data_IF_121543839915
#
_entry.id   IF_121543839915
#
_cell.length_a   1.000
_cell.length_b   1.000
_cell.length_c   1.000
_cell.angle_alpha   90.00
_cell.angle_beta   90.00
_cell.angle_gamma   90.00
#
_symmetry.space_group_name_H-M   'P 1'
#
loop_
_entity.id
_entity.type
_entity.pdbx_description
1 polymer ?
#
# COMPACT_ATOMS: atom_id res chain seq x y z
N UNK A 1 -20.69 26.70 -7.05
CA UNK A 1 -19.42 26.02 -6.25
C UNK A 1 -18.60 24.92 -6.91
N UNK A 2 -17.45 25.34 -6.95
CA UNK A 2 -16.14 25.37 -7.64
C UNK A 2 -15.85 24.04 -6.82
N UNK A 3 -15.90 22.75 -7.72
CA UNK A 3 -15.71 21.49 -7.26
C UNK A 3 -14.32 21.32 -7.49
N UNK A 4 -12.95 21.39 -6.56
CA UNK A 4 -11.64 21.52 -6.38
C UNK A 4 -11.20 19.97 -6.46
N UNK A 5 -10.51 19.71 -7.86
CA UNK A 5 -10.30 18.09 -7.66
C UNK A 5 -9.64 17.67 -7.33
N UNK A 6 -9.94 16.62 -5.79
CA UNK A 6 -9.29 16.16 -4.92
C UNK A 6 -8.25 15.32 -5.87
N UNK A 7 -6.39 15.37 -5.73
CA UNK A 7 -5.96 14.90 -6.47
C UNK A 7 -5.96 13.32 -5.71
N UNK A 8 -6.73 12.59 -5.77
CA UNK A 8 -6.88 11.20 -5.46
C UNK A 8 -5.22 10.36 -5.83
N UNK A 9 -4.28 10.82 -5.64
CA UNK A 9 -3.02 10.08 -6.05
C UNK A 9 -2.08 10.92 -5.92
N UNK A 10 -0.90 10.42 -5.17
CA UNK A 10 0.07 10.04 -4.67
C UNK A 10 1.57 10.14 -5.81
N UNK A 11 2.09 11.34 -6.02
CA UNK A 11 3.48 10.76 -7.74
C UNK A 11 4.27 9.52 -6.62
N UNK A 12 4.72 8.64 -7.37
CA UNK A 12 5.78 7.65 -6.60
C UNK A 12 6.59 8.42 -8.09
N UNK A 13 7.88 9.10 -7.83
CA UNK A 13 8.70 9.35 -8.77
C UNK A 13 10.40 8.03 -8.44
N UNK A 14 10.57 7.48 -7.50
CA UNK A 14 11.54 6.35 -7.53
C UNK A 14 10.92 4.95 -7.99
N UNK A 15 10.97 4.80 -9.09
CA UNK A 15 10.68 2.86 -9.21
C UNK A 15 11.67 2.29 -10.60
N UNK A 16 11.59 1.59 -10.34
CA UNK A 16 12.66 0.91 -11.46
C UNK A 16 11.88 -0.29 -11.69
N UNK A 17 11.93 -1.19 -13.22
CA UNK A 17 11.73 -2.54 -13.47
C UNK A 17 12.42 -3.01 -14.73
N UNK A 18 13.19 -4.19 -14.71
CA UNK A 18 14.07 -4.76 -15.19
C UNK A 18 13.49 -6.01 -15.88
N UNK A 19 13.06 -6.11 -17.04
CA UNK A 19 12.74 -7.88 -17.78
C UNK A 19 14.21 -8.74 -17.78
N UNK A 20 14.04 -9.70 -17.64
CA UNK A 20 15.65 -10.55 -18.03
C UNK A 20 14.90 -11.74 -18.33
N UNK A 21 14.74 -12.05 -19.78
CA UNK A 21 14.31 -12.75 -20.09
C UNK A 21 12.76 -13.51 -19.67
N UNK A 22 12.02 -14.89 -19.09
CA UNK A 22 10.86 -15.03 -18.72
C UNK A 22 10.05 -14.15 -17.14
N UNK A 23 11.28 -13.36 -16.62
CA UNK A 23 10.96 -13.02 -14.99
C UNK A 23 11.10 -11.11 -15.01
N UNK A 24 10.30 -10.87 -14.75
CA UNK A 24 10.64 -9.18 -14.49
C UNK A 24 10.90 -9.17 -12.62
N UNK A 25 12.16 -7.96 -12.45
CA UNK A 25 12.00 -7.65 -11.23
C UNK A 25 12.18 -6.25 -10.80
N UNK A 26 10.70 -5.41 -9.93
CA UNK A 26 10.30 -3.84 -10.10
C UNK A 26 11.25 -3.63 -8.68
N UNK A 27 11.74 -2.57 -8.09
CA UNK A 27 11.58 -1.85 -7.31
C UNK A 27 11.13 -0.53 -6.95
N UNK A 28 10.57 -0.19 -6.21
CA UNK A 28 9.87 1.44 -5.95
C UNK A 28 10.52 1.45 -4.23
N UNK A 29 10.58 2.80 -4.38
CA UNK A 29 10.81 3.65 -3.01
C UNK A 29 9.29 4.69 -2.90
N UNK A 30 8.76 3.74 -1.65
CA UNK A 30 7.32 4.79 -0.95
C UNK A 30 8.14 5.88 -0.23
N UNK A 31 7.99 7.54 -0.59
CA UNK A 31 8.20 8.38 0.70
C UNK A 31 6.92 8.08 1.77
N UNK A 32 7.71 8.38 2.97
CA UNK A 32 7.40 7.66 4.43
C UNK A 32 6.33 8.68 4.58
N UNK A 33 6.00 9.69 3.95
CA UNK A 33 5.39 10.60 4.40
C UNK A 33 3.56 9.89 4.13
N UNK A 34 3.69 9.13 2.81
CA UNK A 34 2.37 8.32 2.28
C UNK A 34 2.03 7.52 3.03
N UNK A 35 2.56 6.74 4.35
CA UNK A 35 2.15 5.93 5.16
C UNK A 35 1.05 6.74 6.02
N UNK A 36 -0.09 5.91 6.33
CA UNK A 36 -0.67 6.22 7.53
C UNK A 36 -0.54 6.34 8.78
N UNK A 37 -0.43 7.28 10.29
CA UNK A 37 -0.42 6.90 11.19
C UNK A 37 -0.93 6.02 11.58
N UNK A 38 -0.55 4.91 12.67
CA UNK A 38 -0.77 4.14 12.92
C UNK A 38 -1.02 2.36 12.44
N UNK A 39 0.01 2.37 11.14
CA UNK A 39 0.27 0.95 10.27
C UNK A 39 0.95 0.04 11.30
N UNK A 40 0.31 -1.20 11.53
CA UNK A 40 0.22 -1.96 12.41
C UNK A 40 0.22 -3.41 11.90
N UNK A 41 -0.32 -3.98 11.06
CA UNK A 41 -0.56 -4.69 10.06
C UNK A 41 -0.90 -4.78 8.66
N UNK A 42 0.47 -5.61 7.70
CA UNK A 42 0.75 -5.61 6.50
C UNK A 42 0.17 -7.12 5.43
N UNK A 43 0.18 -6.73 4.47
CA UNK A 43 0.15 -8.16 3.18
C UNK A 43 0.48 -7.51 2.17
N UNK A 44 1.05 -8.36 1.16
CA UNK A 44 1.30 -8.15 -0.48
C UNK A 44 0.89 -8.97 -1.37
N UNK A 45 0.16 -8.47 -2.09
CA UNK A 45 -0.47 -9.22 -3.82
C UNK A 45 0.31 -9.62 -4.44
N UNK A 46 0.19 -10.85 -5.30
CA UNK A 46 0.82 -10.78 -6.68
C UNK A 46 -0.50 -11.77 -7.18
N UNK A 47 -0.42 -11.03 -8.53
CA UNK A 47 -2.01 -11.57 -9.53
C UNK A 47 -1.52 -11.34 -10.78
N UNK A 48 -1.68 -13.00 -11.23
CA UNK A 48 -0.53 -13.00 -12.61
C UNK A 48 -1.35 -13.89 -13.46
N UNK A 49 -1.24 -14.23 -14.73
CA UNK A 49 -2.11 -15.17 -15.91
C UNK A 49 -3.06 -14.26 -16.24
N UNK A 50 -4.26 -15.00 -16.84
CA UNK A 50 -5.68 -14.66 -17.28
C UNK A 50 -6.40 -15.77 -17.82
N UNK A 51 -7.74 -15.54 -17.49
CA UNK A 51 -9.22 -16.16 -17.70
C UNK A 51 -9.02 -17.06 -16.37
N UNK A 52 -9.11 -18.45 -16.62
CA UNK A 52 -8.93 -19.83 -15.89
C UNK A 52 -7.41 -19.82 -15.31
N UNK A 53 -6.59 -19.21 -15.97
CA UNK A 53 -4.97 -19.81 -15.51
C UNK A 53 -4.73 -18.26 -14.26
N UNK A 54 -5.42 -17.30 -14.04
CA UNK A 54 -5.56 -16.53 -13.45
C UNK A 54 -5.14 -17.15 -11.73
N UNK A 55 -3.97 -16.50 -11.92
CA UNK A 55 -3.28 -16.85 -10.27
C UNK A 55 -3.42 -15.62 -9.40
N UNK A 56 -3.89 -16.05 -7.88
CA UNK A 56 -3.56 -15.24 -7.09
C UNK A 56 -2.61 -15.79 -5.66
N UNK A 57 -1.90 -14.72 -5.21
CA UNK A 57 -0.88 -15.28 -4.39
C UNK A 57 -0.63 -13.73 -3.16
N UNK A 58 -0.15 -14.38 -2.12
CA UNK A 58 -0.49 -13.44 -0.86
C UNK A 58 0.92 -14.01 -0.03
N UNK A 59 1.68 -12.96 0.06
CA UNK A 59 2.49 -13.14 1.62
C UNK A 59 2.05 -14.02 2.53
N UNK A 60 0.93 -13.75 3.09
CA UNK A 60 0.34 -13.95 4.57
C UNK A 60 -1.20 -14.87 3.35
N UNK A 61 -0.97 -15.81 3.62
CA UNK A 61 -2.54 -16.84 3.32
C UNK A 61 -3.69 -16.43 3.74
N UNK A 62 -4.59 -16.40 2.95
CA UNK A 62 -6.27 -16.48 3.67
C UNK A 62 -6.50 -17.74 3.35
N UNK A 63 -6.84 -18.20 4.31
CA UNK A 63 -8.12 -19.30 4.78
C UNK A 63 -9.64 -18.90 4.88
N UNK A 64 -9.87 -20.55 4.30
CA UNK A 64 -11.70 -20.33 4.58
C UNK A 64 -12.40 -19.22 3.54
N UNK A 65 -12.13 -18.74 2.56
CA UNK A 65 -12.35 -17.94 1.20
C UNK A 65 -12.82 -18.70 0.09
N UNK A 66 -13.96 -18.31 -0.37
CA UNK A 66 -13.99 -18.85 -1.03
C UNK A 66 -14.13 -18.36 -2.86
N UNK A 67 -13.60 -17.10 -2.55
CA UNK A 67 -13.13 -15.92 -3.47
C UNK A 67 -11.71 -15.29 -2.89
N UNK A 68 -10.73 -14.74 -3.78
CA UNK A 68 -9.82 -14.37 -3.60
C UNK A 68 -10.89 -12.77 -3.32
N UNK A 69 -10.03 -12.24 -2.07
CA UNK A 69 -10.36 -10.94 -1.46
C UNK A 69 -9.09 -10.34 -0.75
N UNK A 70 -8.93 -9.21 -1.41
CA UNK A 70 -7.25 -8.37 -0.83
C UNK A 70 -7.68 -7.54 0.40
N UNK A 71 -9.28 -7.31 0.59
CA UNK A 71 -9.66 -6.07 1.75
C UNK A 71 -9.72 -7.21 3.07
N UNK A 72 -9.54 -7.87 3.22
CA UNK A 72 -9.86 -9.05 4.52
C UNK A 72 -8.90 -8.95 5.52
N UNK A 73 -8.50 -7.78 5.67
CA UNK A 73 -7.98 -7.59 7.39
C UNK A 73 -7.69 -7.91 7.86
N UNK A 74 -8.35 -9.13 8.65
CA UNK A 74 -8.12 -10.33 9.24
C UNK A 74 -7.05 -11.53 9.12
N UNK A 75 -6.48 -11.08 7.74
CA UNK A 75 -5.44 -11.91 6.99
C UNK A 75 -3.66 -11.18 7.07
N UNK A 76 -4.05 -10.01 7.91
CA UNK A 76 -3.04 -9.47 7.68
C UNK A 76 -2.27 -9.88 8.79
N UNK A 77 -0.70 -9.85 8.27
CA UNK A 77 -0.04 -10.10 9.77
C UNK A 77 0.80 -8.60 10.45
N UNK A 78 0.87 -9.04 11.69
CA UNK A 78 1.45 -7.57 12.65
C UNK A 78 3.03 -7.28 11.11
N UNK A 79 3.53 -6.02 11.60
CA UNK A 79 4.57 -5.73 10.95
C UNK A 79 5.20 -4.56 11.82
N UNK A 80 6.76 -4.77 12.38
CA UNK A 80 7.47 -3.59 13.07
C UNK A 80 7.74 -2.80 11.82
N UNK A 81 6.76 -1.92 11.80
CA UNK A 81 6.79 -0.74 10.56
C UNK A 81 7.61 0.36 11.05
N UNK A 82 8.55 0.32 12.31
CA UNK A 82 9.38 1.43 13.20
C UNK A 82 10.88 0.89 12.19
N UNK A 83 10.83 -0.59 12.21
CA UNK A 83 12.06 -1.08 11.44
C UNK A 83 11.94 -0.92 10.13
N UNK A 84 11.06 -1.31 9.44
CA UNK A 84 10.83 -0.96 7.99
C UNK A 84 10.90 -0.15 7.39
N UNK A 85 10.82 1.54 8.53
CA UNK A 85 10.81 2.56 7.72
C UNK A 85 11.76 3.36 8.07
N UNK A 86 13.10 2.97 8.60
CA UNK A 86 14.04 3.31 9.22
C UNK A 86 14.15 4.59 10.27
N UNK A 87 13.27 3.72 11.53
CA UNK A 87 12.77 5.18 12.66
C UNK A 87 11.43 5.66 12.44
N UNK A 88 10.72 5.25 11.63
CA UNK A 88 9.45 5.88 12.11
C UNK A 88 8.95 5.82 13.11
N UNK A 89 8.32 7.33 13.70
CA UNK A 89 7.10 7.02 14.88
C UNK A 89 5.75 7.34 14.15
N UNK A 90 5.28 6.32 14.85
CA UNK A 90 4.02 5.91 14.46
C UNK A 90 3.20 7.13 14.91
N UNK A 91 3.56 8.26 16.10
CA UNK A 91 2.57 9.55 16.12
C UNK A 91 2.72 10.47 15.06
N UNK A 92 3.90 10.58 14.53
CA UNK A 92 4.46 11.32 13.46
C UNK A 92 3.18 11.38 12.56
N UNK A 93 2.04 12.37 12.54
CA UNK A 93 1.49 12.34 11.54
C UNK A 93 2.11 13.29 10.17
N UNK A 94 1.82 12.84 8.92
CA UNK A 94 2.28 13.81 7.72
C UNK A 94 1.21 14.69 7.59
N UNK A 95 1.37 15.77 6.36
CA UNK A 95 0.73 16.67 6.62
C UNK A 95 -0.25 16.82 5.41
N UNK A 96 0.41 15.53 4.89
CA UNK A 96 -0.76 14.44 3.76
C UNK A 96 -2.06 13.65 4.51
N UNK A 97 -2.10 13.43 5.95
CA UNK A 97 -3.28 12.88 6.96
C UNK A 97 -3.88 13.97 7.84
N UNK A 98 -3.51 15.23 7.77
CA UNK A 98 -4.12 16.61 8.64
C UNK A 98 -5.78 16.49 7.92
N UNK A 99 -6.34 16.65 8.63
CA UNK A 99 -7.77 17.03 8.38
C UNK A 99 -7.73 18.54 7.40
N UNK A 100 -8.16 18.76 6.72
CA UNK A 100 -8.72 20.21 6.24
C UNK A 100 -8.86 21.39 7.45
N UNK A 101 -7.71 22.43 7.71
CA UNK A 101 -8.46 23.05 8.63
C UNK A 101 -9.65 23.81 8.50
N UNK A 102 -10.63 23.52 9.38
CA UNK A 102 -11.99 23.59 8.96
C UNK A 102 -11.50 25.54 9.46
N UNK A 103 -11.84 26.29 8.04
CA UNK A 103 -11.42 27.71 8.41
C UNK A 103 -12.57 27.72 9.60
N UNK A 104 -12.36 28.56 11.04
CA UNK A 104 -13.66 29.02 11.29
C UNK A 104 -13.56 30.77 11.10
N UNK A 105 -14.17 31.05 10.75
CA UNK A 105 -14.12 32.58 10.42
C UNK A 105 -14.47 33.02 11.16
#
# INVERSE_FOLDING_TARGET
FSQTFSNDKLPLTTFNAVISGNRWTGQAILPRAYFPPGVTKFNAYAIHGAGANRVYESLYPASNISQPDFHRLEFFHHIDITQALNHYNPHEVSDLWLPFETIVG
#
